data_IF_451637636673
#
_entry.id   IF_451637636673
#
_cell.length_a   1.000
_cell.length_b   1.000
_cell.length_c   1.000
_cell.angle_alpha   90.00
_cell.angle_beta   90.00
_cell.angle_gamma   90.00
#
_symmetry.space_group_name_H-M   'P 1'
#
loop_
_entity.id
_entity.type
_entity.pdbx_description
1 polymer ?
#
# COMPACT_ATOMS: atom_id res chain seq x y z
N UNK A 1 8.11 -36.54 -12.31
CA UNK A 1 8.79 -35.50 -11.68
C UNK A 1 7.69 -34.92 -11.34
N UNK A 2 7.05 -34.44 -9.88
CA UNK A 2 6.02 -33.97 -9.43
C UNK A 2 6.75 -32.73 -8.13
N UNK A 3 7.01 -31.78 -8.88
CA UNK A 3 6.99 -30.48 -7.67
C UNK A 3 6.94 -29.19 -8.31
N UNK A 4 5.84 -28.72 -9.07
CA UNK A 4 5.57 -27.53 -9.58
C UNK A 4 4.47 -26.45 -8.80
N UNK A 5 3.69 -27.77 -8.83
CA UNK A 5 1.98 -26.84 -7.77
C UNK A 5 2.28 -26.73 -6.85
N UNK A 6 3.46 -26.94 -5.72
CA UNK A 6 3.56 -25.92 -4.74
C UNK A 6 3.74 -24.55 -4.78
N UNK A 7 4.85 -23.96 -5.55
CA UNK A 7 5.32 -22.88 -5.46
C UNK A 7 4.26 -21.94 -6.36
N UNK A 8 3.31 -22.67 -7.25
CA UNK A 8 2.62 -21.64 -7.78
C UNK A 8 1.48 -21.21 -6.94
N UNK A 9 0.69 -22.00 -5.72
CA UNK A 9 0.09 -21.39 -5.36
C UNK A 9 0.39 -20.46 -4.25
N UNK A 10 1.39 -20.71 -3.57
CA UNK A 10 2.53 -19.87 -2.87
C UNK A 10 2.58 -18.54 -3.69
N UNK A 11 2.76 -18.29 -4.90
CA UNK A 11 3.27 -17.17 -5.57
C UNK A 11 2.05 -16.40 -6.18
N UNK A 12 0.53 -17.61 -6.31
CA UNK A 12 -0.42 -16.51 -6.61
C UNK A 12 -1.13 -15.64 -5.44
N UNK A 13 -0.66 -16.57 -3.96
CA UNK A 13 -1.74 -16.27 -3.18
C UNK A 13 -0.37 -14.87 -2.44
N UNK A 14 0.82 -15.01 -2.47
CA UNK A 14 1.44 -13.95 -2.19
C UNK A 14 1.22 -12.78 -3.60
N UNK A 15 1.36 -12.97 -4.64
CA UNK A 15 0.92 -12.15 -5.44
C UNK A 15 -0.47 -10.89 -4.86
N UNK A 16 -1.41 -11.87 -4.64
CA UNK A 16 -2.90 -11.62 -3.74
C UNK A 16 -2.56 -10.80 -2.72
N UNK A 17 -2.17 -11.05 -1.77
CA UNK A 17 -1.78 -10.33 -0.52
C UNK A 17 -0.96 -9.30 -0.83
N UNK A 18 0.18 -8.70 -2.24
CA UNK A 18 1.08 -7.47 -2.56
C UNK A 18 -0.24 -6.75 -3.35
N UNK A 19 -1.26 -7.21 -3.87
CA UNK A 19 -2.08 -6.29 -4.76
C UNK A 19 -3.33 -6.04 -3.64
N UNK A 20 -3.38 -6.45 -2.69
CA UNK A 20 -4.44 -6.05 -1.47
C UNK A 20 -4.23 -4.86 -0.45
N UNK A 21 -2.22 -5.34 -0.42
CA UNK A 21 -1.73 -4.56 0.69
C UNK A 21 -1.38 -2.67 -0.14
N UNK A 22 -1.27 -3.05 -1.35
CA UNK A 22 -1.56 -1.85 -2.39
C UNK A 22 -2.65 -0.91 -2.20
N UNK A 23 -3.86 -1.53 -2.36
CA UNK A 23 -5.06 -1.03 -2.65
C UNK A 23 -5.71 -0.58 -1.11
N UNK A 24 -5.10 -0.96 0.14
CA UNK A 24 -4.75 -0.67 1.47
C UNK A 24 -4.01 0.40 1.18
N UNK A 25 -3.06 0.35 1.26
CA UNK A 25 -2.15 1.82 1.10
C UNK A 25 -2.50 2.80 0.38
N UNK A 26 -3.29 2.54 -1.16
CA UNK A 26 -4.15 3.90 -1.53
C UNK A 26 -5.13 4.17 -0.94
N UNK A 27 -5.89 3.37 -0.21
CA UNK A 27 -6.89 3.89 0.43
C UNK A 27 -6.71 4.39 2.07
N UNK A 28 -5.80 4.28 2.67
CA UNK A 28 -5.03 4.75 3.66
C UNK A 28 -4.18 6.05 3.18
N UNK A 29 -3.88 6.43 2.29
CA UNK A 29 -3.22 7.77 1.81
C UNK A 29 -4.06 8.61 1.75
N UNK A 30 -5.19 8.32 0.79
CA UNK A 30 -6.54 8.91 0.72
C UNK A 30 -6.83 9.81 1.75
N UNK A 31 -7.15 8.71 2.98
CA UNK A 31 -7.58 9.15 3.63
C UNK A 31 -6.55 10.17 4.56
N UNK A 32 -5.39 9.80 4.70
CA UNK A 32 -4.26 10.88 5.51
C UNK A 32 -4.33 11.89 4.79
N UNK A 33 -4.52 11.98 3.21
CA UNK A 33 -4.57 13.18 2.61
C UNK A 33 -5.42 13.77 2.65
N UNK A 34 -6.82 13.87 3.39
CA UNK A 34 -8.03 14.05 3.72
C UNK A 34 -8.12 14.97 5.22
N UNK A 35 -6.80 15.07 6.00
CA UNK A 35 -6.92 15.10 7.56
C UNK A 35 -6.19 16.78 6.93
N UNK A 36 -5.98 17.47 8.36
CA UNK A 36 -5.30 18.80 8.24
C UNK A 36 -3.65 18.75 8.83
N UNK A 37 -3.18 19.30 8.42
CA UNK A 37 -1.79 19.33 8.78
C UNK A 37 -1.39 19.25 10.34
N UNK A 38 -2.27 19.47 11.53
CA UNK A 38 -2.43 19.73 12.76
C UNK A 38 -2.40 17.83 13.33
N UNK A 39 -3.68 17.35 12.36
CA UNK A 39 -4.19 16.04 12.73
C UNK A 39 -2.72 15.24 12.01
N UNK A 40 -2.65 15.56 10.76
CA UNK A 40 -1.33 14.60 10.09
C UNK A 40 -0.01 14.51 11.50
N UNK A 41 0.58 15.99 11.92
CA UNK A 41 1.90 16.18 12.66
C UNK A 41 1.35 15.53 13.83
N UNK A 42 0.25 15.34 14.34
CA UNK A 42 -0.10 14.59 15.42
C UNK A 42 0.33 12.92 15.20
N UNK A 43 0.03 12.50 14.44
CA UNK A 43 0.03 11.26 14.07
C UNK A 43 1.19 10.82 13.48
N UNK A 44 2.16 11.74 13.26
CA UNK A 44 3.49 11.07 12.96
C UNK A 44 3.86 11.53 11.25
N UNK A 45 2.70 12.20 11.02
CA UNK A 45 3.15 11.80 8.99
C UNK A 45 3.33 14.02 8.66
N UNK A 46 4.24 14.00 7.75
CA UNK A 46 4.38 15.11 6.98
C UNK A 46 3.49 15.10 5.82
N UNK A 47 2.55 16.14 5.19
CA UNK A 47 1.68 16.17 4.28
C UNK A 47 2.48 15.43 2.96
N UNK A 48 4.11 16.25 2.61
CA UNK A 48 4.89 16.17 1.60
C UNK A 48 5.15 14.75 1.09
N UNK A 49 5.27 14.10 2.64
CA UNK A 49 5.91 12.69 2.17
C UNK A 49 4.26 11.86 1.37
N UNK A 50 3.35 12.36 2.37
CA UNK A 50 2.46 11.26 1.73
C UNK A 50 1.79 11.63 0.24
N UNK A 51 2.14 12.70 0.07
CA UNK A 51 1.89 13.49 -1.54
C UNK A 51 2.76 12.58 -2.08
N UNK A 52 4.19 12.47 -2.16
CA UNK A 52 5.15 11.89 -3.01
C UNK A 52 4.72 10.14 -3.08
N UNK A 53 4.45 9.93 -1.70
CA UNK A 53 3.54 8.26 -1.59
C UNK A 53 2.66 7.89 -2.17
N UNK A 54 1.58 8.88 -2.35
CA UNK A 54 0.60 9.13 -3.42
C UNK A 54 0.77 9.14 -4.73
N UNK A 55 1.63 10.16 -5.19
CA UNK A 55 2.15 9.76 -6.51
C UNK A 55 3.36 8.57 -6.89
N UNK A 56 3.67 8.18 -6.41
CA UNK A 56 4.51 6.84 -6.58
C UNK A 56 3.56 5.59 -6.50
N UNK A 57 2.63 5.54 -6.32
CA UNK A 57 1.19 4.30 -6.31
C UNK A 57 0.15 4.35 -7.70
N UNK A 58 1.17 5.47 -8.70
CA UNK A 58 0.27 5.43 -9.98
C UNK A 58 1.32 5.42 -10.92
N UNK A 59 1.44 4.15 -10.69
CA UNK A 59 2.74 3.25 -11.73
C UNK A 59 2.22 1.67 -12.03
#
# INVERSE_FOLDING_TARGET
MATSTRGFFRNAFDALITARQREAARYVNGALLSYDDETLKALGHNREDLQKRSRSLYI
#
